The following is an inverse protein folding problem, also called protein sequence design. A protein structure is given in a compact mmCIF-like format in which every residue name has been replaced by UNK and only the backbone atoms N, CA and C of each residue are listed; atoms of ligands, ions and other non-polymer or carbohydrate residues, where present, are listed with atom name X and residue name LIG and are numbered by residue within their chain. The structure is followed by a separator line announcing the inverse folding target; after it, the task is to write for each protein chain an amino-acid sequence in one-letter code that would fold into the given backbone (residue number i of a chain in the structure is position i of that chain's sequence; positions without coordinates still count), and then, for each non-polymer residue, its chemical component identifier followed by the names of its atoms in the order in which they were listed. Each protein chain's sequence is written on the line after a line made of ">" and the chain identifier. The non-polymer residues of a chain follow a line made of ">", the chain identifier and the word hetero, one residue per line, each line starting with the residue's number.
data_IF_823882181305
#
_entry.id   IF_823882181305
#
_cell.length_a   1.000
_cell.length_b   1.000
_cell.length_c   1.000
_cell.angle_alpha   90.00
_cell.angle_beta   90.00
_cell.angle_gamma   90.00
#
_symmetry.space_group_name_H-M   'P 1'
#
loop_
_entity.id
_entity.type
_entity.pdbx_description
1 polymer ?
#
# COMPACT_ATOMS: atom_id res chain seq x y z
N UNK A 1 -11.55 -27.95 -3.59
CA UNK A 1 -10.87 -26.62 -3.72
C UNK A 1 -11.00 -25.97 -4.81
N UNK A 2 -12.62 -24.91 -5.21
CA UNK A 2 -12.56 -24.65 -6.23
C UNK A 2 -11.90 -23.07 -5.89
N UNK A 3 -10.85 -22.93 -7.33
CA UNK A 3 -10.29 -21.62 -7.01
C UNK A 3 -10.83 -20.40 -7.57
N UNK A 4 -11.33 -19.79 -6.83
CA UNK A 4 -11.99 -18.13 -7.54
C UNK A 4 -11.16 -17.59 -8.08
N UNK A 5 -11.36 -18.13 -9.59
CA UNK A 5 -10.95 -17.55 -10.62
C UNK A 5 -10.94 -15.97 -11.16
N UNK A 6 -12.22 -15.44 -10.15
CA UNK A 6 -12.16 -14.39 -9.91
C UNK A 6 -11.77 -12.89 -9.35
N UNK A 7 -10.84 -13.05 -8.19
CA UNK A 7 -9.91 -12.50 -7.52
C UNK A 7 -9.21 -11.61 -8.24
N UNK A 8 -7.78 -11.90 -8.83
CA UNK A 8 -7.33 -11.08 -9.82
C UNK A 8 -7.51 -10.12 -10.63
N UNK A 9 -8.87 -10.28 -11.62
CA UNK A 9 -8.90 -9.34 -12.22
C UNK A 9 -9.78 -8.13 -11.85
N UNK A 10 -10.44 -8.50 -10.55
CA UNK A 10 -10.99 -7.69 -9.62
C UNK A 10 -9.57 -6.36 -9.03
N UNK A 11 -8.40 -7.65 -8.49
CA UNK A 11 -7.50 -6.71 -7.80
C UNK A 11 -6.79 -5.79 -8.74
N UNK A 12 -6.74 -5.93 -10.10
CA UNK A 12 -6.50 -5.31 -11.17
C UNK A 12 -7.33 -4.04 -11.31
N UNK A 13 -8.62 -4.16 -11.12
CA UNK A 13 -9.77 -2.45 -11.68
C UNK A 13 -9.71 -2.03 -10.50
N UNK A 14 -9.60 -2.72 -9.36
CA UNK A 14 -9.27 -1.72 -7.90
C UNK A 14 -8.41 -1.29 -7.99
N UNK A 15 -7.10 -1.17 -8.55
CA UNK A 15 -5.62 -0.72 -8.23
C UNK A 15 -5.43 -0.02 -9.43
N UNK A 16 -6.03 -0.47 -10.26
CA UNK A 16 -6.04 0.73 -11.52
C UNK A 16 -7.54 1.98 -11.35
N UNK A 17 -8.19 1.69 -10.70
CA UNK A 17 -9.08 2.89 -10.25
C UNK A 17 -8.28 3.34 -9.48
N UNK A 18 -7.52 3.48 -8.12
CA UNK A 18 -7.04 3.79 -7.20
C UNK A 18 -5.57 4.94 -7.81
N UNK A 19 -4.80 3.94 -8.52
CA UNK A 19 -3.65 5.09 -9.28
C UNK A 19 -3.87 6.02 -10.61
N UNK A 20 -5.17 5.45 -10.93
CA UNK A 20 -5.89 6.45 -11.59
C UNK A 20 -6.56 7.71 -11.01
N UNK A 21 -7.36 7.52 -9.77
CA UNK A 21 -8.43 8.55 -9.20
C UNK A 21 -7.20 9.64 -8.12
N UNK A 22 -6.63 9.03 -7.41
CA UNK A 22 -5.38 9.57 -6.57
C UNK A 22 -3.94 9.65 -6.60
N UNK A 23 -3.67 10.45 -6.26
CA UNK A 23 -1.85 10.65 -6.16
C UNK A 23 -1.48 10.00 -4.51
N UNK A 24 -0.58 9.25 -4.22
CA UNK A 24 0.43 9.08 -3.37
C UNK A 24 1.34 9.69 -3.16
N UNK A 25 1.65 10.06 -1.96
CA UNK A 25 2.71 10.48 -1.71
C UNK A 25 3.19 9.81 -0.56
N UNK A 26 4.65 9.79 0.15
CA UNK A 26 5.22 8.81 1.11
C UNK A 26 4.74 10.02 2.30
N UNK A 27 4.07 9.86 3.48
CA UNK A 27 3.89 10.11 4.49
C UNK A 27 4.86 10.38 6.12
N UNK A 28 5.76 9.77 5.43
CA UNK A 28 7.37 9.59 6.21
C UNK A 28 8.56 9.31 5.29
N UNK A 29 10.14 10.09 6.01
CA UNK A 29 11.22 9.36 4.94
C UNK A 29 11.55 8.38 4.73
N UNK A 30 11.60 8.20 3.55
CA UNK A 30 11.73 6.98 2.94
C UNK A 30 11.88 5.42 3.93
N UNK A 31 13.56 6.15 4.03
CA UNK A 31 14.37 5.49 5.46
C UNK A 31 13.74 5.13 6.46
N UNK A 32 13.11 5.26 6.54
CA UNK A 32 12.05 5.21 8.06
C UNK A 32 10.79 4.19 8.09
N UNK A 33 10.99 3.33 6.88
CA UNK A 33 9.84 2.51 6.45
C UNK A 33 10.58 1.15 6.35
N UNK A 34 10.71 0.35 7.11
CA UNK A 34 11.65 -0.88 6.86
C UNK A 34 11.04 -2.04 6.64
N UNK A 35 11.74 -3.23 6.16
CA UNK A 35 11.06 -4.43 6.04
C UNK A 35 11.24 -5.66 7.15
N UNK A 36 9.91 -5.94 7.76
CA UNK A 36 10.56 -6.78 8.77
C UNK A 36 10.47 -8.46 7.93
N UNK A 37 11.38 -8.79 7.95
CA UNK A 37 11.26 -10.01 6.49
C UNK A 37 11.32 -11.61 8.16
N UNK A 38 10.07 -12.51 8.16
CA UNK A 38 9.99 -13.65 8.36
C UNK A 38 9.31 -14.86 7.00
N UNK A 39 8.19 -14.06 6.34
CA UNK A 39 8.32 -14.96 5.26
C UNK A 39 7.84 -14.52 4.10
N UNK A 40 6.82 -13.13 4.14
CA UNK A 40 6.88 -12.10 3.72
C UNK A 40 7.58 -10.43 4.07
N UNK A 41 7.50 -10.10 2.90
CA UNK A 41 8.17 -8.62 3.55
C UNK A 41 6.93 -7.75 4.14
N UNK A 42 6.66 -7.39 5.09
CA UNK A 42 6.03 -6.49 5.86
C UNK A 42 6.63 -5.26 6.21
N UNK A 43 6.00 -3.82 5.71
CA UNK A 43 6.54 -2.89 5.85
C UNK A 43 5.67 -1.89 7.43
N UNK A 44 7.42 -1.87 8.14
CA UNK A 44 6.73 -1.22 9.60
C UNK A 44 7.49 0.21 9.66
N UNK A 45 7.13 1.22 10.32
CA UNK A 45 8.07 2.45 10.71
C UNK A 45 9.29 1.85 11.87
N UNK A 46 10.24 2.35 11.73
CA UNK A 46 11.35 2.26 12.46
C UNK A 46 11.33 3.25 13.80
N UNK A 47 10.85 4.53 13.43
CA UNK A 47 10.90 5.42 14.34
C UNK A 47 9.71 5.01 15.77
N UNK A 48 8.56 3.61 14.83
CA UNK A 48 7.04 3.56 15.84
C UNK A 48 7.32 1.72 16.01
N UNK A 49 7.94 0.97 16.15
CA UNK A 49 7.80 -0.26 15.97
C UNK A 49 6.55 -0.99 16.59
N UNK A 50 6.09 -0.16 17.76
CA UNK A 50 4.89 -0.77 18.69
C UNK A 50 3.60 -0.52 17.52
N UNK A 51 3.92 0.37 17.09
CA UNK A 51 2.54 0.74 15.81
C UNK A 51 1.98 -0.59 15.03
N UNK A 52 3.15 -1.47 15.01
CA UNK A 52 3.34 -2.95 13.64
C UNK A 52 2.87 -2.74 12.39
N UNK A 53 2.67 -3.45 11.79
CA UNK A 53 3.11 -3.16 10.36
C UNK A 53 1.94 -2.19 9.08
N UNK A 54 2.94 -1.25 8.84
CA UNK A 54 2.31 -0.35 8.46
C UNK A 54 3.12 0.38 7.00
N UNK A 55 2.28 1.16 6.01
CA UNK A 55 2.44 1.81 5.08
C UNK A 55 1.77 2.94 5.30
N UNK A 56 2.69 3.95 5.70
CA UNK A 56 1.73 5.63 6.27
C UNK A 56 1.72 6.03 4.86
N UNK A 57 1.05 6.56 3.79
CA UNK A 57 0.54 7.08 2.77
C UNK A 57 -0.13 8.30 2.84
N UNK A 58 0.08 9.42 2.44
CA UNK A 58 -0.58 10.90 2.06
C UNK A 58 -1.61 10.26 0.34
N UNK A 59 -2.29 10.38 0.99
CA UNK A 59 -3.65 10.78 -0.90
C UNK A 59 -3.71 11.93 -0.53
N UNK A 60 -3.86 12.02 -2.27
CA UNK A 60 -5.00 13.24 -2.75
C UNK A 60 -5.76 12.95 -3.78
N UNK A 61 -6.74 13.41 -3.79
CA UNK A 61 -7.46 13.50 -5.08
C UNK A 61 -6.55 13.89 -6.23
N UNK A 62 -6.94 13.11 -7.49
CA UNK A 62 -6.19 13.60 -8.75
C UNK A 62 -6.93 15.09 -9.24
N UNK A 63 -6.74 15.88 -9.47
CA UNK A 63 -7.25 17.50 -9.90
C UNK A 63 -7.28 16.78 -11.65
N UNK A 64 -9.02 16.69 -11.77
CA UNK A 64 -9.57 16.87 -12.95
C UNK A 64 -9.49 18.13 -13.17
N UNK A 65 -8.27 18.87 -14.26
CA UNK A 65 -8.06 20.25 -14.48
C UNK A 65 -9.37 20.58 -15.64
#
# INVERSE_FOLDING_TARGET
>A
MQLNSYSWRKLKAFLFTLVRAFEFEKALPADDIVLKTTVVGRPVVASNPAAGSQLPLLIRLVNLD
#
